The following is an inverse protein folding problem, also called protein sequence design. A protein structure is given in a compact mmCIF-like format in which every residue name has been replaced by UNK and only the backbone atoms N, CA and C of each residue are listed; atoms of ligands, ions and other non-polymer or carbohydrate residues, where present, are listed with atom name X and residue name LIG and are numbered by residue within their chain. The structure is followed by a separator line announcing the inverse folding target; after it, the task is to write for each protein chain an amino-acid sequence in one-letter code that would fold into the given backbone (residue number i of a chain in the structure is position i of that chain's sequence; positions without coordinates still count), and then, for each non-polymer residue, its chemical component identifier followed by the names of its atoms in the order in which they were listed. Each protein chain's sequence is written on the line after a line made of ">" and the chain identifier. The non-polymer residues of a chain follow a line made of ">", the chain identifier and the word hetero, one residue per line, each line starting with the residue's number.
data_IF_982537162124
#
_entry.id   IF_982537162124
#
_cell.length_a   1.000
_cell.length_b   1.000
_cell.length_c   1.000
_cell.angle_alpha   90.00
_cell.angle_beta   90.00
_cell.angle_gamma   90.00
#
_symmetry.space_group_name_H-M   'P 1'
#
loop_
_entity.id
_entity.type
_entity.pdbx_description
1 polymer ?
#
# COMPACT_ATOMS: atom_id res chain seq x y z
N UNK A 1 -1.40 -2.52 -13.64
CA UNK A 1 -1.66 -2.16 -12.39
C UNK A 1 -0.85 -1.91 -11.07
N UNK A 2 -1.73 -1.71 -10.29
CA UNK A 2 -1.12 -1.52 -8.54
C UNK A 2 -0.95 -2.37 -8.23
N UNK A 3 0.83 -2.49 -7.11
CA UNK A 3 0.70 -3.18 -6.28
C UNK A 3 1.00 -3.43 -5.25
N UNK A 4 0.69 -3.27 -3.98
CA UNK A 4 0.83 -3.06 -2.82
C UNK A 4 1.05 -4.06 -1.98
N UNK A 5 2.49 -3.81 -1.23
CA UNK A 5 3.12 -4.99 -0.49
C UNK A 5 3.35 -4.53 1.26
N UNK A 6 3.77 -5.10 2.08
CA UNK A 6 3.63 -5.06 3.11
C UNK A 6 4.11 -5.88 4.27
N UNK A 7 4.61 -5.80 5.53
CA UNK A 7 4.90 -6.92 6.19
C UNK A 7 4.19 -6.77 7.52
N UNK A 8 3.12 -8.14 7.54
CA UNK A 8 2.39 -8.23 8.74
C UNK A 8 3.09 -9.41 9.71
N UNK A 9 2.45 -9.49 11.14
CA UNK A 9 2.71 -10.30 11.94
C UNK A 9 2.73 -11.97 10.99
N UNK A 10 2.18 -12.46 10.48
CA UNK A 10 2.41 -13.38 9.57
C UNK A 10 2.89 -13.68 8.15
N UNK A 11 3.84 -12.55 8.27
CA UNK A 11 4.84 -12.45 7.09
C UNK A 11 4.14 -11.49 5.89
N UNK A 12 4.60 -11.29 4.72
CA UNK A 12 5.00 -10.46 3.71
C UNK A 12 3.52 -10.78 2.43
N UNK A 13 2.67 -9.63 2.63
CA UNK A 13 1.30 -9.28 2.02
C UNK A 13 1.97 -8.27 1.34
N UNK A 14 1.46 -9.34 0.25
CA UNK A 14 0.91 -8.61 -1.51
C UNK A 14 0.08 -8.81 -2.10
N UNK A 15 -0.70 -7.55 -2.32
CA UNK A 15 -1.96 -7.37 -2.77
C UNK A 15 -1.92 -6.61 -3.95
N UNK A 16 -2.81 -6.78 -4.91
CA UNK A 16 -3.02 -5.74 -6.67
C UNK A 16 -4.08 -5.11 -6.51
N UNK A 17 -4.46 -4.32 -7.27
CA UNK A 17 -5.77 -2.93 -6.95
C UNK A 17 -5.66 -2.55 -8.80
N UNK A 18 -6.58 -2.46 -9.13
CA UNK A 18 -6.54 -1.80 -10.49
C UNK A 18 -6.97 -0.35 -10.62
N UNK A 19 -7.30 0.45 -9.41
CA UNK A 19 -6.76 1.24 -9.59
C UNK A 19 -5.82 2.61 -8.28
N UNK A 20 -5.18 3.86 -7.96
CA UNK A 20 -4.37 3.98 -7.59
C UNK A 20 -5.09 4.20 -5.95
N UNK A 21 -6.10 4.42 -6.13
CA UNK A 21 -7.20 5.26 -4.94
C UNK A 21 -7.69 4.09 -4.07
N UNK A 22 -7.72 2.73 -4.64
CA UNK A 22 -8.08 1.72 -3.92
C UNK A 22 -6.83 0.91 -3.60
N UNK A 23 -5.53 1.06 -4.19
CA UNK A 23 -4.42 0.89 -3.60
C UNK A 23 -3.83 2.05 -2.38
N UNK A 24 -4.29 2.85 -2.42
CA UNK A 24 -3.76 3.82 -1.06
C UNK A 24 -4.39 3.27 -0.11
N UNK A 25 -5.99 3.30 -0.59
CA UNK A 25 -6.78 2.92 0.98
C UNK A 25 -6.61 2.22 1.34
N UNK A 26 -5.95 0.95 0.79
CA UNK A 26 -5.79 -0.75 1.15
C UNK A 26 -4.53 -0.86 1.99
N UNK A 27 -3.34 -0.41 1.56
CA UNK A 27 -2.14 0.48 2.17
C UNK A 27 -2.52 1.04 3.47
N UNK A 28 -3.34 2.23 3.64
CA UNK A 28 -3.93 2.98 4.72
C UNK A 28 -4.29 1.56 5.81
N UNK A 29 -5.37 0.70 4.94
CA UNK A 29 -5.99 0.02 5.38
C UNK A 29 -4.91 -1.14 6.48
N UNK A 30 -3.81 -1.47 5.83
CA UNK A 30 -2.89 -2.23 6.13
C UNK A 30 -1.85 -1.90 7.28
N UNK A 31 -1.81 -0.68 7.04
CA UNK A 31 -1.04 0.10 8.65
C UNK A 31 -1.44 0.45 9.85
N UNK A 32 -2.84 0.29 9.27
CA UNK A 32 -3.89 0.31 10.20
C UNK A 32 -4.27 -0.77 11.31
N UNK A 33 -4.50 -1.87 10.59
CA UNK A 33 -4.53 -3.51 10.96
C UNK A 33 -2.82 -3.81 11.60
N UNK A 34 -2.13 -2.83 11.54
CA UNK A 34 -0.65 -3.50 12.12
C UNK A 34 0.14 -3.71 11.15
N UNK A 35 0.11 -3.83 9.77
CA UNK A 35 1.49 -3.98 9.17
C UNK A 35 2.00 -2.87 8.24
N UNK A 36 3.62 -2.94 8.81
CA UNK A 36 4.89 -2.09 8.30
C UNK A 36 5.48 -2.27 7.25
N UNK A 37 6.21 -1.37 6.63
CA UNK A 37 7.16 -1.29 5.41
C UNK A 37 6.06 -1.35 3.89
N UNK A 38 4.65 -0.74 4.24
CA UNK A 38 3.54 -0.50 3.46
C UNK A 38 4.26 0.10 2.65
N UNK A 39 3.81 -0.05 0.83
CA UNK A 39 4.54 0.53 -0.17
C UNK A 39 3.51 0.12 -1.28
N UNK A 40 2.93 0.86 -2.14
CA UNK A 40 2.08 0.97 -3.56
C UNK A 40 3.28 1.39 -4.64
N UNK A 41 3.16 0.51 -5.45
CA UNK A 41 4.09 0.19 -6.98
C UNK A 41 2.80 1.06 -7.84
N UNK A 42 3.04 1.54 -8.80
CA UNK A 42 2.26 1.84 -9.86
C UNK A 42 3.18 0.88 -11.06
N UNK A 43 2.18 0.97 -12.39
CA UNK A 43 2.70 0.20 -13.05
C UNK A 43 3.65 1.25 -13.74
N UNK A 44 4.11 2.30 -13.52
CA UNK A 44 5.06 3.21 -13.99
C UNK A 44 6.50 3.30 -13.14
N UNK A 45 6.59 2.43 -12.11
CA UNK A 45 8.08 2.11 -10.88
C UNK A 45 7.64 2.90 -10.04
N UNK A 46 6.44 4.09 -9.87
CA UNK A 46 6.60 4.97 -8.98
C UNK A 46 6.21 4.19 -7.31
N UNK A 47 6.88 4.55 -6.59
CA UNK A 47 7.11 3.92 -5.22
C UNK A 47 6.02 4.84 -4.14
N UNK A 48 4.86 4.30 -3.44
CA UNK A 48 4.23 5.27 -2.77
C UNK A 48 4.49 4.80 -1.13
N UNK A 49 4.97 5.64 -0.31
CA UNK A 49 5.29 4.79 0.85
C UNK A 49 5.00 5.63 2.44
N UNK A 50 4.42 6.92 1.35
CA UNK A 50 3.81 7.74 2.72
C UNK A 50 2.25 7.47 2.54
N UNK A 51 1.33 7.26 3.46
CA UNK A 51 -0.29 7.15 3.10
C UNK A 51 -0.88 8.30 3.89
N UNK A 52 0.50 8.93 4.97
CA UNK A 52 0.34 9.96 6.27
C UNK A 52 -0.50 11.33 5.82
N UNK A 53 0.24 11.72 3.82
CA UNK A 53 -0.39 13.02 3.65
C UNK A 53 -0.70 13.53 2.26
N UNK A 54 -2.13 12.80 2.20
CA UNK A 54 -2.89 13.29 1.13
C UNK A 54 -4.45 13.52 1.57
N UNK A 55 -4.13 14.40 3.20
CA UNK A 55 -5.69 15.16 3.37
C UNK A 55 -5.00 16.36 3.87
N UNK A 56 -5.31 16.91 2.21
CA UNK A 56 -4.95 18.67 1.99
C UNK A 56 -6.36 19.34 2.29
#
# INVERSE_FOLDING_TARGET
>A
MFEINGFDTAGVVSLKRLSLAAALKKAKELTEDGCWDVQVVDPAGRVYTSFEEQAA
#
